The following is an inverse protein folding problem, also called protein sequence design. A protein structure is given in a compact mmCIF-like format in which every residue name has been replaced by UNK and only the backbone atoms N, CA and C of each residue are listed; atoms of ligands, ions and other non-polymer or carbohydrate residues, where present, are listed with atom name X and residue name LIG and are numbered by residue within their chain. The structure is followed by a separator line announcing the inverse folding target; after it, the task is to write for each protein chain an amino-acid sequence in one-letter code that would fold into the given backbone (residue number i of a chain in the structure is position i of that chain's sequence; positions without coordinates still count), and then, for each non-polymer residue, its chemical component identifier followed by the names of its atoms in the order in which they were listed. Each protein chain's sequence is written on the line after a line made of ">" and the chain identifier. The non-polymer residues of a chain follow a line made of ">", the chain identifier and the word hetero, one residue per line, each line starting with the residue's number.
data_IF_201840849649
#
_entry.id   IF_201840849649
#
_cell.length_a   1.000
_cell.length_b   1.000
_cell.length_c   1.000
_cell.angle_alpha   90.00
_cell.angle_beta   90.00
_cell.angle_gamma   90.00
#
_symmetry.space_group_name_H-M   'P 1'
#
loop_
_entity.id
_entity.type
_entity.pdbx_description
1 polymer ?
#
# COMPACT_ATOMS: atom_id res chain seq x y z
N UNK A 1 -24.30 9.30 12.14
CA UNK A 1 -23.54 10.39 12.57
C UNK A 1 -22.29 10.55 11.26
N UNK A 2 -22.10 11.80 10.69
CA UNK A 2 -20.39 11.74 10.14
C UNK A 2 -19.60 11.61 10.97
N UNK A 3 -18.79 10.64 10.45
CA UNK A 3 -17.29 10.99 11.84
C UNK A 3 -16.26 11.94 10.85
N UNK A 4 -16.15 13.23 11.35
CA UNK A 4 -15.46 13.83 10.73
C UNK A 4 -13.96 13.34 10.58
N UNK A 5 -12.84 13.87 9.74
CA UNK A 5 -12.30 13.49 8.94
C UNK A 5 -11.11 13.32 10.01
N UNK A 6 -11.29 14.47 11.22
CA UNK A 6 -10.24 14.32 12.16
C UNK A 6 -10.06 13.09 13.19
N UNK A 7 -11.53 12.56 13.37
CA UNK A 7 -12.12 11.00 14.05
C UNK A 7 -11.96 10.19 13.54
N UNK A 8 -11.43 10.48 12.02
CA UNK A 8 -11.19 8.91 11.69
C UNK A 8 -9.53 8.61 11.50
N UNK A 9 -8.98 9.92 11.69
CA UNK A 9 -7.23 9.83 11.78
C UNK A 9 -6.57 9.84 13.10
N UNK A 10 -7.97 9.88 13.91
CA UNK A 10 -7.43 9.72 15.59
C UNK A 10 -8.07 8.38 15.47
N UNK A 11 -8.77 7.88 15.25
CA UNK A 11 -8.99 5.96 15.24
C UNK A 11 -7.75 5.49 14.45
N UNK A 12 -7.31 6.29 13.09
CA UNK A 12 -6.34 5.25 12.39
C UNK A 12 -5.14 5.06 12.78
N UNK A 13 -4.80 6.34 13.87
CA UNK A 13 -3.43 6.44 14.49
C UNK A 13 -3.31 5.32 15.96
N UNK A 14 -4.29 5.88 16.93
CA UNK A 14 -4.68 4.59 17.65
C UNK A 14 -4.28 3.38 17.42
N UNK A 15 -4.81 3.20 16.29
CA UNK A 15 -4.70 1.36 15.17
C UNK A 15 -3.46 1.17 15.02
N UNK A 16 -2.55 2.64 14.59
CA UNK A 16 -1.52 2.58 14.09
C UNK A 16 -0.34 2.53 15.79
N UNK A 17 -0.49 2.84 16.43
CA UNK A 17 0.25 2.86 17.63
C UNK A 17 -0.29 1.46 18.71
N UNK A 18 -1.21 0.96 18.46
CA UNK A 18 -1.68 -0.65 19.24
C UNK A 18 -1.14 -1.88 18.03
N UNK A 19 -0.28 -1.27 16.84
CA UNK A 19 -0.32 -2.52 16.12
C UNK A 19 1.46 -2.64 15.96
N UNK A 20 1.99 -1.31 15.69
CA UNK A 20 3.33 -0.54 15.73
C UNK A 20 4.04 -0.13 16.71
N UNK A 21 4.72 -0.77 17.68
CA UNK A 21 5.92 -0.13 18.53
C UNK A 21 6.94 0.62 18.28
N UNK A 22 7.26 1.67 18.84
CA UNK A 22 7.95 2.05 18.63
C UNK A 22 9.41 1.44 18.34
N UNK A 23 9.64 0.46 18.40
CA UNK A 23 10.60 -0.72 17.97
C UNK A 23 10.65 -0.87 16.80
N UNK A 24 9.63 -1.67 16.37
CA UNK A 24 9.07 -2.58 14.90
C UNK A 24 9.44 -1.31 14.16
N UNK A 25 8.68 -0.02 14.63
CA UNK A 25 8.79 1.07 13.51
C UNK A 25 10.08 1.67 13.26
N UNK A 26 11.39 1.68 14.01
CA UNK A 26 12.81 1.59 13.98
C UNK A 26 13.28 0.53 13.07
N UNK A 27 12.82 -0.95 13.79
CA UNK A 27 13.27 -1.86 12.29
C UNK A 27 13.44 -1.67 10.94
N UNK A 28 11.86 -1.53 10.88
CA UNK A 28 11.14 -1.20 9.69
C UNK A 28 12.47 -0.46 9.12
N UNK A 29 12.61 0.88 9.89
CA UNK A 29 13.18 1.63 9.47
C UNK A 29 14.92 1.74 9.08
N UNK A 30 15.40 1.34 9.57
CA UNK A 30 16.62 0.56 9.24
C UNK A 30 17.21 -0.41 8.43
N UNK A 31 15.92 -1.59 8.34
CA UNK A 31 15.81 -2.51 7.06
C UNK A 31 15.75 -1.85 5.61
N UNK A 32 15.32 -0.72 5.33
CA UNK A 32 15.19 0.45 4.65
C UNK A 32 15.84 1.27 4.52
N UNK A 33 16.78 1.59 5.11
CA UNK A 33 17.63 2.53 5.50
C UNK A 33 17.28 3.86 5.60
N UNK A 34 16.49 3.55 6.19
CA UNK A 34 15.64 5.59 6.51
C UNK A 34 16.54 5.92 7.49
N UNK A 35 16.66 4.95 8.66
CA UNK A 35 17.46 4.90 9.86
C UNK A 35 18.64 4.71 9.95
N UNK A 36 19.69 5.08 9.88
CA UNK A 36 20.95 4.76 9.82
C UNK A 36 22.00 4.71 10.76
N UNK A 37 21.25 5.83 11.77
CA UNK A 37 22.20 6.42 13.35
C UNK A 37 21.21 6.88 14.02
N UNK A 38 21.31 7.07 15.31
CA UNK A 38 20.34 7.68 16.16
C UNK A 38 20.20 8.58 16.35
N UNK A 39 18.90 9.68 15.87
CA UNK A 39 18.83 11.10 16.04
C UNK A 39 17.62 11.58 17.01
N UNK A 40 17.63 12.93 17.41
CA UNK A 40 16.29 13.66 18.15
C UNK A 40 15.14 12.62 17.02
N UNK A 41 15.20 13.31 15.72
CA UNK A 41 13.90 12.94 14.86
C UNK A 41 14.06 11.38 14.71
N UNK A 42 13.31 10.37 14.84
CA UNK A 42 12.90 8.82 14.92
C UNK A 42 11.90 7.97 13.80
N UNK A 43 11.99 7.40 13.15
CA UNK A 43 11.01 6.77 12.79
C UNK A 43 9.69 6.90 12.99
N UNK A 44 9.08 7.31 14.11
CA UNK A 44 7.84 7.51 14.59
C UNK A 44 7.17 8.74 14.29
N UNK A 45 8.19 9.54 14.48
CA UNK A 45 7.98 11.11 13.90
C UNK A 45 7.58 11.45 12.78
N UNK A 46 8.27 10.71 11.90
CA UNK A 46 7.93 10.69 10.33
C UNK A 46 6.41 10.14 10.27
N UNK A 47 6.44 8.54 10.60
CA UNK A 47 4.81 8.42 10.74
C UNK A 47 3.64 9.57 11.43
N UNK A 48 4.04 10.06 12.64
CA UNK A 48 3.18 11.03 13.22
C UNK A 48 3.00 12.12 12.52
N UNK A 49 4.04 12.55 11.59
CA UNK A 49 3.53 13.95 10.93
C UNK A 49 2.79 13.97 9.57
N UNK A 50 3.34 12.27 9.18
CA UNK A 50 2.63 12.09 7.72
C UNK A 50 0.90 11.45 8.07
N UNK A 51 0.83 10.83 9.17
CA UNK A 51 -0.68 10.09 9.52
C UNK A 51 -1.25 10.91 10.49
N UNK A 52 -0.83 11.43 11.35
CA UNK A 52 -1.75 12.52 12.82
C UNK A 52 -1.36 13.86 12.39
N UNK A 53 -0.25 14.55 12.07
CA UNK A 53 0.25 15.65 12.24
C UNK A 53 -0.61 16.24 11.42
N UNK A 54 -0.47 16.09 9.80
CA UNK A 54 -0.66 16.79 9.01
C UNK A 54 -1.93 16.48 8.04
N UNK A 55 -2.99 16.76 8.17
CA UNK A 55 -3.92 16.42 7.03
C UNK A 55 -3.50 16.77 5.53
N UNK A 56 -2.54 17.54 5.82
CA UNK A 56 -2.43 17.99 4.32
C UNK A 56 -0.39 18.49 4.10
N UNK A 57 0.31 17.44 3.97
CA UNK A 57 1.30 17.48 4.07
C UNK A 57 1.69 18.01 3.38
N UNK A 58 1.47 17.78 1.88
CA UNK A 58 1.73 18.27 0.66
C UNK A 58 1.37 19.87 0.70
N UNK A 59 0.49 20.34 1.16
CA UNK A 59 0.29 21.70 1.18
C UNK A 59 0.82 22.55 2.37
N UNK A 60 0.97 22.07 3.61
CA UNK A 60 1.74 22.85 4.55
C UNK A 60 3.17 23.32 3.94
N UNK A 61 3.44 24.16 5.18
CA UNK A 61 5.40 24.60 4.64
C UNK A 61 5.89 23.77 5.84
N UNK A 62 6.88 23.72 5.09
CA UNK A 62 8.08 23.08 6.48
C UNK A 62 8.28 23.64 7.68
N UNK A 63 8.28 24.91 7.60
CA UNK A 63 8.21 25.61 8.92
C UNK A 63 6.84 25.52 9.91
N UNK A 64 5.72 25.04 9.40
CA UNK A 64 4.70 24.87 10.03
C UNK A 64 4.60 23.65 10.64
N UNK A 65 5.31 22.87 9.33
CA UNK A 65 5.45 20.83 9.94
C UNK A 65 6.13 21.03 10.79
N UNK A 66 7.41 21.63 11.20
CA UNK A 66 8.18 21.77 11.96
C UNK A 66 7.92 21.99 13.37
N UNK A 67 7.13 23.33 13.36
CA UNK A 67 6.19 24.22 14.68
C UNK A 67 5.22 23.01 15.51
N UNK A 68 5.09 22.03 14.42
CA UNK A 68 3.42 21.34 14.72
C UNK A 68 4.39 19.88 15.52
N UNK A 69 4.96 19.53 14.68
CA UNK A 69 6.02 18.17 15.30
C UNK A 69 6.93 18.80 16.71
N UNK A 70 7.04 19.58 17.09
CA UNK A 70 7.95 19.72 18.37
C UNK A 70 6.58 20.09 18.93
N UNK A 71 5.25 21.52 18.98
CA UNK A 71 4.33 20.87 19.73
C UNK A 71 3.54 19.89 20.22
N UNK A 72 3.92 18.67 19.17
CA UNK A 72 3.38 17.51 19.40
C UNK A 72 4.14 16.11 20.16
N UNK A 73 5.37 16.39 19.90
CA UNK A 73 6.56 15.66 19.95
C UNK A 73 7.33 15.72 20.83
N UNK A 74 8.24 16.87 21.26
CA UNK A 74 8.76 17.56 21.48
C UNK A 74 10.23 17.10 20.69
N UNK A 75 10.32 17.15 19.67
CA UNK A 75 11.15 16.87 18.87
C UNK A 75 11.61 18.15 17.98
N UNK A 76 12.57 18.72 18.35
CA UNK A 76 13.38 19.92 17.35
C UNK A 76 13.98 19.63 16.63
N UNK A 77 13.31 20.08 15.20
CA UNK A 77 14.39 19.84 13.68
C UNK A 77 13.61 20.77 12.64
N UNK A 78 14.93 21.55 12.01
CA UNK A 78 14.87 22.54 11.02
C UNK A 78 14.27 22.32 9.91
N UNK A 79 13.35 23.05 9.48
CA UNK A 79 13.11 23.14 7.91
C UNK A 79 13.65 22.09 7.01
N UNK A 80 14.98 22.74 7.05
CA UNK A 80 16.28 21.77 5.88
C UNK A 80 16.16 20.72 6.34
N UNK A 81 16.30 20.20 7.44
CA UNK A 81 16.93 19.42 7.83
C UNK A 81 15.64 18.19 8.51
N UNK A 82 14.25 18.74 7.86
CA UNK A 82 13.06 17.95 7.77
C UNK A 82 12.66 17.47 6.18
N UNK A 83 13.10 18.46 5.76
CA UNK A 83 12.89 18.19 3.85
C UNK A 83 13.90 17.14 3.55
N UNK A 84 15.00 17.43 4.06
CA UNK A 84 15.98 16.05 4.06
C UNK A 84 15.44 14.82 3.98
N UNK A 85 14.70 14.57 5.25
CA UNK A 85 14.12 13.28 5.34
C UNK A 85 12.91 12.77 4.51
N UNK A 86 12.75 13.87 4.00
CA UNK A 86 11.17 13.21 2.75
C UNK A 86 11.95 12.68 1.50
N UNK A 87 12.42 11.76 1.67
CA UNK A 87 13.52 10.76 0.21
C UNK A 87 12.61 9.72 -0.11
N UNK A 88 13.30 9.02 -0.95
CA UNK A 88 13.52 7.98 -1.21
C UNK A 88 13.06 6.65 -0.80
N UNK A 89 13.93 6.20 0.54
CA UNK A 89 13.95 5.87 1.55
C UNK A 89 12.81 5.48 2.75
N UNK A 90 12.33 7.10 2.61
CA UNK A 90 11.35 7.28 3.63
C UNK A 90 9.81 7.02 3.14
N UNK A 91 9.34 6.97 1.53
CA UNK A 91 8.69 6.22 0.89
C UNK A 91 8.94 5.07 0.95
N UNK A 92 9.46 4.03 0.84
CA UNK A 92 9.84 2.96 0.78
C UNK A 92 9.62 2.41 2.44
N UNK A 93 9.90 2.91 3.67
CA UNK A 93 9.91 2.90 4.83
C UNK A 93 8.15 3.38 5.38
N UNK A 94 7.52 4.33 4.26
CA UNK A 94 6.11 4.10 4.85
C UNK A 94 5.29 3.15 3.89
N UNK A 95 5.81 2.81 2.54
CA UNK A 95 5.25 1.37 2.29
C UNK A 95 5.19 0.13 3.32
N UNK A 96 6.25 -0.08 3.90
CA UNK A 96 6.40 -1.54 4.88
C UNK A 96 5.77 -0.76 5.63
N UNK A 97 5.48 0.46 6.87
CA UNK A 97 4.53 0.24 7.29
C UNK A 97 3.15 0.06 6.96
N UNK A 98 2.63 0.20 6.11
CA UNK A 98 1.65 0.02 5.41
C UNK A 98 1.09 -1.47 4.96
N UNK A 99 2.15 -2.23 4.70
CA UNK A 99 2.32 -3.33 4.73
C UNK A 99 2.26 -4.41 5.84
N UNK A 100 3.01 -3.43 6.86
CA UNK A 100 2.95 -4.42 8.43
C UNK A 100 1.67 -4.44 8.91
N UNK A 101 1.03 -2.98 9.26
CA UNK A 101 -0.44 -2.97 9.24
C UNK A 101 -1.67 -3.76 8.63
N UNK A 102 -1.35 -3.64 7.43
CA UNK A 102 -2.16 -4.88 6.62
C UNK A 102 -1.93 -6.33 6.97
N UNK A 103 -0.82 -6.53 7.25
CA UNK A 103 -0.71 -7.69 7.62
C UNK A 103 -0.94 -8.24 9.05
N UNK A 104 -1.15 -7.45 9.90
CA UNK A 104 -1.44 -7.92 10.89
C UNK A 104 -2.91 -7.87 11.03
N UNK A 105 -3.40 -7.00 10.90
CA UNK A 105 -4.84 -7.11 9.97
C UNK A 105 -5.44 -8.38 9.65
N UNK A 106 -4.95 -9.10 8.56
CA UNK A 106 -5.20 -9.65 7.78
C UNK A 106 -5.09 -10.98 8.80
N UNK A 107 -3.83 -11.35 9.55
CA UNK A 107 -3.10 -12.42 10.42
C UNK A 107 -4.28 -12.63 11.47
N UNK A 108 -5.10 -11.28 12.20
CA UNK A 108 -5.58 -11.44 12.90
C UNK A 108 -6.88 -12.47 12.83
N UNK A 109 -7.55 -12.70 11.26
CA UNK A 109 -8.10 -13.30 10.74
C UNK A 109 -7.85 -14.63 11.07
N UNK A 110 -8.39 -15.88 11.61
CA UNK A 110 -8.19 -17.13 11.86
C UNK A 110 -7.96 -17.51 10.56
N UNK A 111 -6.53 -18.35 10.96
CA UNK A 111 -6.15 -19.72 9.59
C UNK A 111 -7.76 -20.55 9.37
N UNK A 112 -7.63 -19.99 7.78
CA UNK A 112 -9.36 -20.82 6.96
C UNK A 112 -8.97 -21.90 6.81
N UNK A 113 -9.83 -23.05 8.10
CA UNK A 113 -9.45 -24.18 8.21
C UNK A 113 -10.79 -24.63 7.21
N UNK A 114 -10.26 -25.07 5.99
CA UNK A 114 -11.19 -25.43 4.47
C UNK A 114 -11.24 -26.29 4.16
N UNK A 115 -11.60 -27.18 3.76
CA UNK A 115 -11.49 -28.54 2.66
C UNK A 115 -10.78 -28.44 1.54
N UNK A 116 -10.74 -27.08 1.02
CA UNK A 116 -9.99 -26.29 -0.11
C UNK A 116 -8.43 -26.60 0.26
N UNK A 117 -8.21 -25.99 1.49
CA UNK A 117 -6.63 -26.10 1.53
C UNK A 117 -5.78 -27.34 1.44
N UNK A 118 -6.48 -28.85 0.74
CA UNK A 118 -6.44 -30.09 0.91
C UNK A 118 -5.86 -29.93 -0.88
N UNK A 119 -6.52 -28.66 -1.87
CA UNK A 119 -6.53 -28.76 -3.13
C UNK A 119 -5.57 -27.36 -3.95
N UNK A 120 -5.98 -26.15 -2.66
CA UNK A 120 -5.58 -25.30 -3.19
C UNK A 120 -3.99 -24.57 -2.21
N UNK A 121 -3.00 -24.75 -2.78
CA UNK A 121 -1.74 -24.07 -1.78
C UNK A 121 -1.88 -22.67 -1.14
N UNK A 122 -2.19 -21.71 -1.68
CA UNK A 122 -2.13 -20.27 -1.50
C UNK A 122 -3.90 -19.82 -2.38
N UNK A 123 -4.03 -18.78 -1.98
CA UNK A 123 -5.50 -18.13 -2.53
C UNK A 123 -4.97 -16.69 -2.74
N UNK A 124 -4.94 -16.44 -3.93
CA UNK A 124 -4.26 -15.29 -4.34
C UNK A 124 -5.06 -14.28 -4.95
N UNK A 125 -5.52 -13.16 -3.94
CA UNK A 125 -6.68 -12.15 -4.35
C UNK A 125 -5.49 -11.10 -4.90
N UNK A 126 -5.97 -10.31 -6.04
CA UNK A 126 -5.69 -9.51 -6.59
C UNK A 126 -6.56 -8.24 -6.41
N UNK A 127 -6.67 -7.10 -6.34
CA UNK A 127 -7.34 -6.07 -6.33
C UNK A 127 -6.39 -4.74 -6.24
N UNK A 128 -7.05 -3.47 -7.17
CA UNK A 128 -6.90 -2.14 -7.14
C UNK A 128 -7.73 -1.12 -6.69
N UNK A 129 -6.54 -0.26 -5.89
CA UNK A 129 -7.86 0.90 -5.65
C UNK A 129 -6.42 2.27 -6.16
N UNK A 130 -7.74 3.33 -6.80
CA UNK A 130 -6.88 4.56 -7.30
C UNK A 130 -7.72 6.04 -6.57
N UNK A 131 -6.97 6.59 -6.34
CA UNK A 131 -7.31 8.03 -5.87
C UNK A 131 -6.79 9.34 -6.95
N UNK A 132 -7.27 10.18 -6.93
CA UNK A 132 -6.65 11.60 -7.58
C UNK A 132 -5.75 12.54 -6.47
N UNK A 133 -4.55 13.14 -6.72
CA UNK A 133 -4.15 13.81 -5.92
C UNK A 133 -3.50 15.18 -7.16
N UNK A 134 -3.27 16.64 -6.24
CA UNK A 134 -3.05 17.59 -7.29
C UNK A 134 -2.02 17.29 -8.29
N UNK A 135 -2.50 18.66 -9.75
CA UNK A 135 -2.50 18.10 -11.16
C UNK A 135 -0.87 18.91 -10.92
N UNK A 136 -0.57 19.11 -10.07
CA UNK A 136 1.39 19.30 -10.01
C UNK A 136 2.03 18.09 -9.88
N UNK A 137 1.36 17.06 -9.30
CA UNK A 137 2.26 15.80 -9.46
C UNK A 137 2.08 15.11 -10.80
N UNK A 138 1.67 15.45 -11.78
CA UNK A 138 1.28 14.80 -13.01
C UNK A 138 2.20 14.06 -13.80
N UNK A 139 3.31 14.84 -13.42
CA UNK A 139 4.99 14.35 -14.25
C UNK A 139 5.70 12.98 -13.39
N UNK A 140 5.30 12.68 -12.65
CA UNK A 140 5.24 11.69 -11.60
C UNK A 140 4.26 10.66 -11.73
N UNK A 141 3.36 11.22 -11.53
CA UNK A 141 2.18 10.25 -11.17
C UNK A 141 0.91 10.38 -12.44
N UNK A 142 1.10 10.41 -13.49
CA UNK A 142 0.19 10.63 -14.26
C UNK A 142 -1.46 10.28 -14.19
N UNK A 143 -2.16 10.56 -14.06
CA UNK A 143 -3.71 9.96 -14.34
C UNK A 143 -4.24 9.05 -15.36
N UNK A 144 -5.47 8.56 -15.21
CA UNK A 144 -6.05 7.74 -16.11
C UNK A 144 -6.67 8.79 -17.42
N UNK A 145 -6.89 9.87 -17.08
CA UNK A 145 -7.74 10.30 -18.01
C UNK A 145 -9.30 10.67 -17.88
N UNK A 146 -10.10 11.27 -18.28
CA UNK A 146 -11.48 11.01 -18.36
C UNK A 146 -12.03 11.93 -16.76
N UNK A 147 -11.36 12.31 -16.11
CA UNK A 147 -11.94 13.26 -14.68
C UNK A 147 -11.19 14.57 -14.58
N UNK A 148 -11.59 15.40 -13.94
CA UNK A 148 -10.86 16.75 -13.61
C UNK A 148 -9.79 16.65 -13.54
N UNK A 149 -8.80 16.15 -12.75
CA UNK A 149 -7.56 16.04 -12.84
C UNK A 149 -6.39 15.37 -13.51
N UNK A 150 -5.34 15.72 -13.83
CA UNK A 150 -4.47 14.81 -14.57
C UNK A 150 -3.35 14.09 -13.81
N UNK A 151 -3.52 14.18 -12.63
CA UNK A 151 -2.78 13.18 -11.67
C UNK A 151 -3.44 12.50 -10.78
N UNK A 152 -2.97 11.35 -10.53
CA UNK A 152 -3.28 9.90 -9.92
C UNK A 152 -2.70 9.44 -9.40
N UNK A 153 -3.08 8.40 -8.37
CA UNK A 153 -2.15 7.47 -7.82
C UNK A 153 -2.94 5.93 -8.28
N UNK A 154 -2.23 4.96 -8.01
CA UNK A 154 -3.18 3.47 -7.75
C UNK A 154 -1.77 2.70 -6.80
N UNK A 155 -2.78 1.67 -5.96
CA UNK A 155 -2.78 1.01 -5.60
C UNK A 155 -2.88 -0.25 -5.92
N UNK A 156 -1.66 -0.82 -6.10
CA UNK A 156 -1.97 -2.85 -6.70
C UNK A 156 -1.53 -3.23 -5.57
N UNK A 157 -2.53 -4.46 -4.91
CA UNK A 157 -2.54 -5.40 -3.47
C UNK A 157 -2.90 -6.78 -4.03
N UNK A 158 -2.01 -7.83 -3.91
CA UNK A 158 -1.69 -9.02 -3.85
C UNK A 158 -1.69 -9.65 -2.40
N UNK A 159 -2.54 -10.35 -2.28
CA UNK A 159 -2.48 -11.24 -1.26
C UNK A 159 -2.72 -12.59 -0.68
N UNK A 160 -2.25 -13.47 0.06
CA UNK A 160 -2.69 -14.85 0.20
C UNK A 160 -3.57 -15.04 1.10
N UNK A 161 -4.78 -15.07 0.83
CA UNK A 161 -6.04 -15.11 1.66
C UNK A 161 -5.49 -16.34 2.53
N UNK A 162 -5.20 -17.38 2.71
CA UNK A 162 -4.77 -18.62 3.07
C UNK A 162 -4.04 -18.23 4.23
N UNK A 163 -2.94 -17.47 4.30
CA UNK A 163 -1.73 -17.20 5.30
C UNK A 163 -2.24 -15.59 5.78
N UNK A 164 -2.63 -14.80 5.07
CA UNK A 164 -2.55 -13.90 5.12
C UNK A 164 -1.65 -12.84 4.98
N UNK A 165 -0.79 -13.52 4.07
CA UNK A 165 0.51 -12.76 3.71
C UNK A 165 0.23 -11.98 2.17
N UNK A 166 0.47 -11.05 2.40
CA UNK A 166 0.99 -10.18 1.24
C UNK A 166 1.92 -10.63 0.38
N UNK A 167 1.57 -10.67 -0.74
CA UNK A 167 2.95 -11.08 -1.99
C UNK A 167 3.26 -10.09 -3.03
N UNK A 168 2.39 -8.79 -3.18
CA UNK A 168 2.60 -7.69 -3.38
C UNK A 168 2.12 -6.47 -3.24
N UNK A 169 2.70 -5.30 -2.99
CA UNK A 169 1.67 -4.28 -2.49
C UNK A 169 2.61 -3.23 -3.58
N UNK A 170 2.56 -2.36 -4.39
CA UNK A 170 2.54 -2.03 -5.20
C UNK A 170 1.61 -0.22 -5.87
N UNK A 171 2.69 0.39 -5.49
CA UNK A 171 2.10 1.88 -5.44
C UNK A 171 2.91 2.60 -7.08
N UNK A 172 1.76 3.13 -7.76
CA UNK A 172 2.45 3.61 -9.21
C UNK A 172 1.23 4.41 -9.34
N UNK A 173 1.29 5.31 -10.86
CA UNK A 173 0.58 6.07 -11.81
C UNK A 173 -0.45 5.43 -11.83
N UNK A 174 -1.75 6.30 -11.55
CA UNK A 174 -3.65 5.90 -12.08
C UNK A 174 -3.37 5.71 -13.20
N UNK A 175 -3.05 6.25 -14.25
CA UNK A 175 -3.06 5.73 -15.28
C UNK A 175 -2.86 4.29 -15.93
N UNK A 176 -1.71 3.42 -14.77
CA UNK A 176 -1.48 2.25 -14.82
C UNK A 176 -2.54 1.39 -15.37
N UNK A 177 -2.81 0.39 -16.17
CA UNK A 177 -4.17 -0.87 -16.35
C UNK A 177 -4.01 -1.93 -15.77
N UNK A 178 -5.31 -2.29 -14.82
CA UNK A 178 -5.32 -3.46 -14.06
C UNK A 178 -4.30 -4.75 -14.58
N UNK A 179 -5.27 -4.63 -16.10
CA UNK A 179 -5.14 -6.16 -17.11
C UNK A 179 -3.62 -6.32 -16.75
N UNK A 180 -2.45 -5.06 -17.24
CA UNK A 180 -1.10 -5.14 -17.44
C UNK A 180 -0.39 -5.56 -16.05
N UNK A 181 -0.71 -4.93 -14.75
CA UNK A 181 -0.24 -4.98 -14.01
C UNK A 181 -0.58 -6.68 -13.23
N UNK A 182 -2.16 -7.80 -13.66
CA UNK A 182 -2.33 -9.09 -13.45
C UNK A 182 -1.38 -9.59 -14.48
N UNK A 183 -0.43 -9.72 -15.69
CA UNK A 183 0.19 -10.27 -16.54
C UNK A 183 1.80 -10.29 -15.72
N UNK A 184 1.76 -8.99 -14.94
CA UNK A 184 3.58 -9.00 -14.74
C UNK A 184 3.06 -10.00 -13.04
N UNK A 185 1.60 -10.49 -12.44
CA UNK A 185 1.96 -11.10 -11.27
C UNK A 185 2.07 -12.38 -12.16
N UNK A 186 1.32 -13.00 -13.31
CA UNK A 186 1.10 -14.41 -13.70
C UNK A 186 2.69 -15.37 -13.09
N UNK A 187 3.82 -14.80 -13.90
CA UNK A 187 4.99 -15.48 -13.91
C UNK A 187 5.28 -16.13 -11.84
N UNK A 188 4.83 -15.19 -11.34
CA UNK A 188 5.27 -15.46 -9.03
C UNK A 188 4.11 -16.91 -8.95
N UNK A 189 3.45 -17.01 -10.05
CA UNK A 189 2.44 -17.93 -9.72
C UNK A 189 3.09 -19.25 -9.41
N UNK A 190 2.53 -20.44 -8.61
CA UNK A 190 3.11 -21.70 -8.37
C UNK A 190 1.96 -22.65 -8.70
N UNK A 191 2.15 -23.99 -8.93
CA UNK A 191 1.68 -25.23 -8.91
C UNK A 191 0.23 -24.89 -8.13
N UNK A 192 -1.20 -25.37 -7.91
CA UNK A 192 -2.01 -25.36 -7.09
C UNK A 192 -2.36 -23.81 -6.70
N UNK A 193 -1.55 -22.75 -6.85
CA UNK A 193 -2.66 -21.39 -6.61
C UNK A 193 -3.98 -21.25 -7.24
N UNK A 194 -4.35 -20.81 -6.60
CA UNK A 194 -5.85 -20.38 -6.63
C UNK A 194 -5.67 -18.54 -6.72
N UNK A 195 -5.75 -18.32 -8.05
CA UNK A 195 -5.90 -16.64 -8.51
C UNK A 195 -7.70 -16.53 -8.41
N UNK A 196 -8.13 -15.44 -7.61
CA UNK A 196 -9.26 -14.75 -7.87
C UNK A 196 -8.94 -13.05 -8.07
N UNK A 197 -9.24 -12.59 -9.20
CA UNK A 197 -9.32 -11.79 -10.19
C UNK A 197 -10.62 -11.02 -10.78
N UNK A 198 -10.61 -9.70 -10.51
CA UNK A 198 -12.16 -9.26 -11.46
C UNK A 198 -11.81 -8.80 -12.95
N UNK A 199 -12.92 -7.75 -13.64
CA UNK A 199 -12.83 -7.87 -15.01
C UNK A 199 -11.81 -6.90 -15.40
N UNK A 200 -10.97 -6.37 -14.30
CA UNK A 200 -9.90 -5.15 -14.94
C UNK A 200 -8.73 -5.83 -15.09
N UNK A 201 -8.43 -7.09 -14.23
CA UNK A 201 -6.89 -7.75 -15.01
C UNK A 201 -7.60 -9.14 -15.60
N UNK A 202 -8.77 -9.00 -16.68
CA UNK A 202 -9.04 -10.52 -17.55
C UNK A 202 -8.11 -10.04 -18.77
N UNK A 203 -7.46 -11.23 -18.90
CA UNK A 203 -6.60 -11.33 -20.43
C UNK A 203 -6.63 -13.39 -20.72
N UNK A 204 -7.01 -13.39 -21.67
CA UNK A 204 -7.18 -14.81 -22.47
C UNK A 204 -5.88 -15.58 -22.02
N UNK A 205 -4.57 -14.47 -22.63
CA UNK A 205 -3.22 -15.31 -22.56
C UNK A 205 -3.05 -15.11 -21.19
N UNK A 206 -3.22 -14.75 -20.08
CA UNK A 206 -2.43 -14.82 -19.12
C UNK A 206 -3.70 -16.34 -17.87
N UNK A 207 -4.73 -16.26 -18.46
CA UNK A 207 -5.62 -17.68 -18.20
C UNK A 207 -5.42 -18.67 -18.57
N UNK A 208 -4.51 -18.80 -19.62
CA UNK A 208 -3.78 -19.99 -20.38
C UNK A 208 -2.52 -20.35 -19.54
N UNK A 209 -1.47 -19.11 -19.13
CA UNK A 209 -0.48 -19.27 -18.24
C UNK A 209 -0.63 -19.55 -17.20
N UNK A 210 -1.74 -19.62 -16.25
CA UNK A 210 -2.13 -19.74 -14.89
C UNK A 210 -2.32 -21.26 -14.79
N UNK A 211 -3.20 -21.79 -16.46
CA UNK A 211 -3.19 -23.26 -16.86
C UNK A 211 -2.51 -24.04 -17.04
N UNK A 212 -1.19 -23.68 -17.81
CA UNK A 212 0.08 -24.12 -17.72
C UNK A 212 1.16 -24.33 -17.14
N UNK A 213 1.16 -23.44 -15.67
CA UNK A 213 1.53 -23.63 -14.37
C UNK A 213 1.00 -24.27 -13.56
N UNK A 214 -0.10 -25.54 -14.00
CA UNK A 214 -1.20 -25.96 -12.77
C UNK A 214 -1.40 -25.21 -12.04
N UNK A 215 -1.82 -23.77 -11.98
CA UNK A 215 -2.62 -23.41 -11.34
C UNK A 215 -4.03 -23.12 -11.77
N UNK A 216 -4.67 -22.17 -10.67
CA UNK A 216 -6.55 -22.17 -10.93
C UNK A 216 -6.92 -21.01 -11.01
N UNK A 217 -8.22 -20.76 -11.79
CA UNK A 217 -7.98 -19.00 -11.63
C UNK A 217 -9.76 -18.92 -11.43
N UNK A 218 -10.67 -17.89 -11.11
CA UNK A 218 -11.76 -17.79 -10.84
C UNK A 218 -11.51 -16.13 -11.45
N UNK A 219 -12.53 -15.82 -12.66
CA UNK A 219 -12.75 -14.36 -13.28
C UNK A 219 -13.63 -14.28 -13.70
N UNK A 220 -14.66 -13.28 -13.89
CA UNK A 220 -15.91 -12.92 -14.63
C UNK A 220 -15.13 -13.21 -16.24
N UNK A 221 -15.99 -13.66 -16.72
CA UNK A 221 -16.06 -13.34 -18.44
C UNK A 221 -16.24 -11.84 -18.56
N UNK A 222 -15.72 -11.33 -19.76
CA UNK A 222 -15.52 -10.13 -20.40
C UNK A 222 -16.23 -10.11 -21.50
N UNK A 223 -17.75 -9.58 -21.40
CA UNK A 223 -19.03 -10.41 -22.77
C UNK A 223 -18.47 -9.82 -24.31
N UNK A 224 -17.24 -9.30 -24.41
CA UNK A 224 -16.90 -9.13 -25.68
C UNK A 224 -15.67 -10.09 -26.12
N UNK A 225 -16.20 -11.22 -25.61
CA UNK A 225 -14.78 -12.39 -25.44
C UNK A 225 -15.11 -13.30 -26.56
N UNK A 226 -14.60 -13.37 -27.70
CA UNK A 226 -14.65 -14.91 -28.43
C UNK A 226 -14.02 -15.74 -28.01
N UNK A 227 -14.44 -16.70 -28.20
CA UNK A 227 -14.37 -18.20 -27.65
C UNK A 227 -14.13 -19.01 -28.83
#
# INVERSE_FOLDING_TARGET
>A
MSISVSDELQLFAQEVQSFLSPNILRNLARDVGFVQRTSKYQAKDLVALCVWISQNVAKTSLTQLCSCLEASTEVLISPEGLNQRFNATAVQFLQQVLAELLSQKLSSTKLFSSPYTSIFKRIRILDSTAFQIPDVFSSVYPGAGGCSHTAGVKIQLEYDLLSGQFLHIHTGPGKQHDRTYGSLCVPTLKANDLCIRDLGYFHLKDLQHIQDKKAYYISRIKSNTRI
#
